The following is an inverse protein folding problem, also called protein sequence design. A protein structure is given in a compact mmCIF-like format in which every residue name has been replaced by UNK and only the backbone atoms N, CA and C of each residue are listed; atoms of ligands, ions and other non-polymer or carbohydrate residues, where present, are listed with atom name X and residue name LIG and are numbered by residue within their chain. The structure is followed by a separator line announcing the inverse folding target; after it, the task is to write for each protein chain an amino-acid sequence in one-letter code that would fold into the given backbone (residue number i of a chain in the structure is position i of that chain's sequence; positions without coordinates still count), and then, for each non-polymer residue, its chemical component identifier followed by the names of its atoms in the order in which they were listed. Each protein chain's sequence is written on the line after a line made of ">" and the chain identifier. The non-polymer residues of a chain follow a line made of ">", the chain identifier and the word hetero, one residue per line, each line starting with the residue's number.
data_IF_401505744140
#
_entry.id   IF_401505744140
#
_cell.length_a   1.000
_cell.length_b   1.000
_cell.length_c   1.000
_cell.angle_alpha   90.00
_cell.angle_beta   90.00
_cell.angle_gamma   90.00
#
_symmetry.space_group_name_H-M   'P 1'
#
loop_
_entity.id
_entity.type
_entity.pdbx_description
1 polymer ?
#
# COMPACT_ATOMS: atom_id res chain seq x y z
N UNK A 1 -7.90 -22.13 23.74
CA UNK A 1 -6.39 -22.13 23.47
C UNK A 1 -6.52 -22.62 24.74
N UNK A 2 -5.32 -23.47 24.80
CA UNK A 2 -5.01 -24.64 26.01
C UNK A 2 -4.49 -23.48 27.09
N UNK A 3 -4.14 -23.88 28.87
CA UNK A 3 -4.30 -22.93 29.25
C UNK A 3 -2.20 -22.89 29.66
N UNK A 4 -2.10 -21.56 30.29
CA UNK A 4 -0.42 -21.17 30.11
C UNK A 4 -0.39 -22.37 31.24
N UNK A 5 1.15 -22.72 31.12
CA UNK A 5 1.92 -23.06 32.30
C UNK A 5 2.25 -22.12 33.60
N UNK A 6 1.87 -23.16 34.76
CA UNK A 6 1.74 -22.47 35.77
C UNK A 6 3.93 -21.92 36.59
N UNK A 7 4.50 -23.20 36.20
CA UNK A 7 5.92 -23.29 36.40
C UNK A 7 6.52 -22.17 35.21
N UNK A 8 5.82 -22.03 34.08
CA UNK A 8 6.84 -20.87 33.16
C UNK A 8 6.30 -19.88 33.56
N UNK A 9 5.05 -19.27 33.60
CA UNK A 9 4.61 -18.04 34.60
C UNK A 9 5.12 -17.65 35.27
N UNK A 10 5.53 -18.55 36.38
CA UNK A 10 6.59 -18.34 37.55
C UNK A 10 7.84 -17.70 37.36
N UNK A 11 8.20 -18.21 36.04
CA UNK A 11 9.41 -17.66 35.64
C UNK A 11 10.69 -19.24 36.19
N UNK A 12 10.10 -20.37 36.66
CA UNK A 12 10.80 -21.42 36.73
C UNK A 12 11.21 -22.14 35.91
N UNK A 13 11.60 -23.14 36.07
CA UNK A 13 12.08 -24.14 34.84
C UNK A 13 11.07 -25.30 34.95
N UNK A 14 10.11 -25.38 33.94
CA UNK A 14 9.28 -26.51 33.86
C UNK A 14 9.78 -28.17 34.20
N UNK A 15 9.37 -29.05 35.27
CA UNK A 15 9.88 -30.22 35.14
C UNK A 15 9.40 -30.61 33.73
N UNK A 16 8.33 -30.22 33.06
CA UNK A 16 7.97 -31.12 31.66
C UNK A 16 8.73 -31.05 30.72
N UNK A 17 9.56 -29.58 30.54
CA UNK A 17 10.07 -29.25 29.35
C UNK A 17 9.15 -29.25 28.40
N UNK A 18 10.00 -29.61 27.10
CA UNK A 18 9.48 -28.98 25.52
C UNK A 18 7.77 -29.84 25.33
N UNK A 19 7.65 -31.04 26.46
CA UNK A 19 6.85 -31.86 26.58
C UNK A 19 5.10 -31.35 27.27
N UNK A 20 5.69 -30.02 27.92
CA UNK A 20 4.34 -29.72 28.51
C UNK A 20 3.40 -29.45 27.81
N UNK A 21 2.08 -29.99 28.35
CA UNK A 21 0.98 -29.95 27.72
C UNK A 21 0.01 -28.71 28.03
N UNK A 22 0.50 -27.50 28.83
CA UNK A 22 0.42 -26.42 28.44
C UNK A 22 1.45 -25.40 28.16
N UNK A 23 0.80 -24.30 27.42
CA UNK A 23 1.63 -23.91 26.66
C UNK A 23 2.70 -22.45 27.40
N UNK A 24 3.59 -22.19 27.33
CA UNK A 24 4.86 -21.84 27.56
C UNK A 24 5.11 -20.31 26.75
N UNK A 25 4.69 -19.29 27.57
CA UNK A 25 4.74 -17.79 26.74
C UNK A 25 6.06 -17.36 26.63
N UNK A 26 6.75 -17.24 25.70
CA UNK A 26 8.20 -17.07 25.70
C UNK A 26 8.72 -15.31 26.21
N UNK A 27 8.34 -14.95 27.46
CA UNK A 27 9.05 -13.77 27.74
C UNK A 27 10.88 -14.31 28.29
N UNK A 28 11.80 -14.12 27.21
CA UNK A 28 12.71 -14.27 27.00
C UNK A 28 13.68 -15.06 26.39
N UNK A 29 14.18 -15.60 25.55
CA UNK A 29 15.63 -16.41 24.99
C UNK A 29 14.56 -17.35 24.21
N UNK A 30 13.67 -18.03 24.38
CA UNK A 30 12.90 -19.17 23.72
C UNK A 30 13.64 -19.00 21.49
N UNK A 31 13.51 -17.48 21.09
CA UNK A 31 13.79 -17.23 19.58
C UNK A 31 15.20 -17.54 19.46
N UNK A 32 16.29 -17.71 20.82
CA UNK A 32 17.70 -17.64 20.15
C UNK A 32 18.42 -19.05 20.29
N UNK A 33 17.34 -19.83 20.33
CA UNK A 33 17.59 -21.59 20.29
C UNK A 33 17.69 -22.00 19.19
N UNK A 34 18.51 -22.78 18.49
CA UNK A 34 18.82 -23.69 17.30
C UNK A 34 17.87 -24.24 17.07
N UNK A 35 16.79 -24.40 15.85
CA UNK A 35 16.04 -25.77 16.01
C UNK A 35 16.93 -26.74 14.99
N UNK A 36 16.82 -27.62 16.28
CA UNK A 36 17.74 -29.30 15.70
C UNK A 36 16.92 -29.56 14.95
N UNK A 37 15.56 -29.68 14.72
CA UNK A 37 14.95 -30.21 13.34
C UNK A 37 15.14 -29.79 11.97
N UNK A 38 15.35 -28.12 12.04
CA UNK A 38 15.70 -27.62 10.66
C UNK A 38 17.47 -27.91 10.37
N UNK A 39 18.04 -28.17 11.50
CA UNK A 39 19.36 -28.49 11.03
C UNK A 39 19.21 -29.88 10.70
N UNK A 40 18.76 -30.71 10.53
CA UNK A 40 18.29 -32.01 10.16
C UNK A 40 17.37 -31.85 8.76
N UNK A 41 16.78 -30.86 8.81
CA UNK A 41 16.62 -30.92 7.20
C UNK A 41 14.51 -31.44 7.21
N UNK A 42 13.53 -31.44 8.62
CA UNK A 42 12.68 -32.37 9.09
C UNK A 42 11.72 -31.11 10.06
N UNK A 43 12.04 -30.11 9.90
CA UNK A 43 10.93 -28.73 10.31
C UNK A 43 10.05 -28.20 9.71
N UNK A 44 9.10 -29.27 9.86
CA UNK A 44 7.62 -28.84 9.39
C UNK A 44 6.93 -27.60 9.57
N UNK A 45 7.61 -26.83 10.66
CA UNK A 45 7.19 -25.53 10.85
C UNK A 45 7.85 -24.52 10.22
N UNK A 46 8.55 -24.34 9.16
CA UNK A 46 8.98 -23.71 8.65
C UNK A 46 9.58 -22.36 8.88
N UNK A 47 9.04 -21.28 8.30
CA UNK A 47 9.20 -19.86 8.78
C UNK A 47 8.19 -19.36 10.36
N UNK A 48 7.03 -20.35 10.59
CA UNK A 48 6.42 -20.35 11.96
C UNK A 48 7.34 -21.03 12.98
N UNK A 49 8.27 -21.81 12.64
CA UNK A 49 8.87 -22.34 14.05
C UNK A 49 9.50 -21.40 14.86
N UNK A 50 9.16 -21.42 16.34
CA UNK A 50 9.43 -20.68 17.37
C UNK A 50 11.14 -20.63 17.88
N UNK A 51 12.15 -21.53 16.94
CA UNK A 51 13.43 -21.70 17.41
C UNK A 51 14.53 -21.28 16.09
N UNK A 52 15.10 -20.61 15.86
CA UNK A 52 16.17 -19.91 15.13
C UNK A 52 16.69 -21.07 14.01
N UNK A 53 16.43 -20.47 12.52
CA UNK A 53 17.04 -21.11 11.28
C UNK A 53 18.28 -20.73 10.97
N UNK A 54 18.73 -20.52 11.52
CA UNK A 54 20.27 -19.36 11.01
C UNK A 54 21.64 -19.09 11.77
N UNK A 55 22.47 -19.79 10.97
CA UNK A 55 23.48 -19.90 12.27
C UNK A 55 23.95 -18.56 12.65
N UNK A 56 23.82 -17.30 12.40
CA UNK A 56 23.90 -15.78 12.59
C UNK A 56 22.70 -15.94 13.97
N UNK A 57 23.38 -15.32 15.24
CA UNK A 57 22.87 -14.67 16.28
C UNK A 57 22.44 -12.94 16.00
N UNK A 58 20.68 -12.85 16.43
CA UNK A 58 21.21 -11.90 16.18
C UNK A 58 21.22 -10.22 16.55
N UNK A 59 21.42 -9.22 16.06
CA UNK A 59 22.00 -8.50 16.35
C UNK A 59 21.82 -7.57 18.05
N UNK A 60 22.87 -7.20 19.13
CA UNK A 60 22.58 -6.99 20.23
C UNK A 60 22.07 -5.56 19.74
N UNK A 61 21.14 -4.66 20.40
CA UNK A 61 20.50 -3.17 20.19
C UNK A 61 21.40 -2.46 21.22
N UNK A 62 21.54 -3.14 22.48
CA UNK A 62 22.41 -2.61 23.75
C UNK A 62 23.37 -2.35 23.59
N UNK A 63 24.33 -3.54 22.76
CA UNK A 63 25.69 -3.16 22.08
C UNK A 63 25.74 -1.83 21.10
N UNK A 64 24.76 -1.90 20.23
CA UNK A 64 25.06 -1.14 19.15
C UNK A 64 24.95 0.53 19.68
N UNK A 65 24.45 0.82 20.82
CA UNK A 65 24.29 1.79 21.83
C UNK A 65 25.01 1.68 22.86
N UNK A 66 26.06 1.25 22.80
CA UNK A 66 27.30 1.10 23.99
C UNK A 66 26.96 1.16 25.17
N UNK A 67 25.95 0.37 25.67
CA UNK A 67 25.01 0.15 26.56
C UNK A 67 25.06 -1.27 27.32
N UNK A 68 25.45 -2.02 26.37
CA UNK A 68 25.92 -3.44 26.45
C UNK A 68 26.85 -3.56 27.52
N UNK A 69 26.05 -4.32 28.68
CA UNK A 69 26.96 -4.92 29.81
C UNK A 69 27.49 -6.06 29.73
N UNK A 70 26.82 -6.72 28.88
CA UNK A 70 26.86 -8.79 28.81
C UNK A 70 28.13 -9.14 28.14
N UNK A 71 29.12 -7.92 27.32
CA UNK A 71 30.31 -8.40 26.90
C UNK A 71 30.41 -9.90 26.14
N UNK A 72 30.97 -10.33 25.79
CA UNK A 72 31.73 -11.32 24.85
C UNK A 72 30.08 -12.84 25.66
N UNK A 73 29.58 -12.75 26.49
CA UNK A 73 28.84 -13.24 26.46
C UNK A 73 27.41 -13.06 26.85
N UNK A 74 27.10 -12.09 25.62
CA UNK A 74 25.94 -11.68 25.11
C UNK A 74 25.33 -12.61 24.23
N UNK A 75 24.20 -13.35 24.56
CA UNK A 75 23.29 -13.83 23.25
C UNK A 75 23.02 -13.66 22.34
N UNK A 76 23.29 -12.03 21.91
CA UNK A 76 22.88 -11.57 20.51
C UNK A 76 24.15 -10.83 20.41
N UNK A 77 24.63 -10.88 18.96
CA UNK A 77 25.67 -10.33 18.25
C UNK A 77 26.36 -9.12 18.21
N UNK A 78 27.53 -9.06 19.01
CA UNK A 78 28.28 -7.83 19.07
C UNK A 78 28.90 -7.34 17.52
N UNK A 79 28.67 -8.35 16.85
CA UNK A 79 29.79 -8.12 15.38
C UNK A 79 28.75 -6.54 14.41
N UNK A 80 28.41 -6.20 14.75
CA UNK A 80 27.94 -4.96 13.71
C UNK A 80 29.08 -4.26 13.26
N UNK A 81 28.40 -4.44 11.72
CA UNK A 81 29.13 -3.75 10.70
C UNK A 81 28.90 -2.45 10.86
N UNK A 82 29.92 -1.30 10.83
CA UNK A 82 30.04 -0.05 11.77
C UNK A 82 29.08 1.13 11.11
N UNK A 83 28.73 0.27 9.87
CA UNK A 83 27.89 1.02 8.70
C UNK A 83 27.05 0.78 8.81
N UNK A 84 26.05 1.33 9.06
CA UNK A 84 24.32 1.39 9.28
C UNK A 84 24.00 1.72 7.69
N UNK A 85 25.14 2.72 7.53
CA UNK A 85 25.02 3.44 5.79
C UNK A 85 24.81 1.75 4.73
N UNK A 86 25.27 0.69 5.46
CA UNK A 86 25.82 -0.51 4.26
C UNK A 86 24.89 -1.38 4.71
N UNK A 87 24.14 -1.56 5.29
CA UNK A 87 22.56 -2.89 5.29
C UNK A 87 21.50 -2.23 5.46
N UNK A 88 21.22 -2.70 4.72
CA UNK A 88 19.98 -2.69 3.48
C UNK A 88 18.57 -2.86 4.66
N UNK A 89 17.75 -1.77 4.33
CA UNK A 89 16.51 -1.45 4.82
C UNK A 89 15.84 -3.30 5.39
N UNK A 90 15.87 -3.56 6.14
CA UNK A 90 14.90 -4.94 5.74
C UNK A 90 13.06 -4.45 5.78
N UNK A 91 12.77 -3.26 6.65
CA UNK A 91 11.37 -2.67 5.95
C UNK A 91 11.30 -2.22 4.91
N UNK A 92 12.09 -2.04 4.21
CA UNK A 92 12.22 -1.70 2.93
C UNK A 92 11.93 -3.15 1.48
N UNK A 93 12.91 -3.64 2.06
CA UNK A 93 12.26 -4.93 1.83
C UNK A 93 11.17 -5.96 1.60
N UNK A 94 10.67 -5.61 2.97
CA UNK A 94 9.12 -6.75 2.96
C UNK A 94 8.26 -4.71 2.36
N UNK A 95 8.06 -3.80 1.89
CA UNK A 95 7.41 -2.91 1.41
C UNK A 95 6.77 -1.92 2.53
N UNK A 96 7.42 -2.26 4.07
CA UNK A 96 6.72 -1.38 5.32
C UNK A 96 7.86 -0.43 5.85
N UNK A 97 8.72 -0.04 4.66
CA UNK A 97 9.97 1.17 5.58
C UNK A 97 9.15 2.34 5.56
N UNK A 98 8.65 2.98 6.60
CA UNK A 98 7.89 4.58 6.73
C UNK A 98 8.94 5.19 6.61
N UNK A 99 10.24 5.47 6.35
CA UNK A 99 11.11 6.49 6.45
C UNK A 99 11.96 6.97 5.03
N UNK A 100 11.22 5.92 4.01
CA UNK A 100 11.38 6.44 2.72
C UNK A 100 12.83 7.11 2.33
N UNK A 101 13.16 7.90 1.68
CA UNK A 101 14.76 8.37 1.28
C UNK A 101 15.61 8.48 2.49
N UNK A 102 14.78 9.00 3.37
CA UNK A 102 15.51 9.63 4.97
C UNK A 102 15.78 8.63 5.78
N UNK A 103 16.08 7.06 5.31
CA UNK A 103 16.00 5.78 6.36
C UNK A 103 17.68 5.94 6.10
N UNK A 104 18.01 5.85 7.31
CA UNK A 104 19.35 5.09 7.20
C UNK A 104 20.08 4.08 7.26
N UNK A 105 19.29 3.79 6.22
CA UNK A 105 19.42 1.87 5.71
C UNK A 105 18.95 2.02 4.48
N UNK A 106 20.31 1.23 4.39
CA UNK A 106 20.51 1.31 2.27
C UNK A 106 18.87 0.67 1.91
N UNK A 107 18.28 1.48 0.47
CA UNK A 107 17.06 0.80 -0.05
C UNK A 107 17.62 0.58 -1.51
N UNK A 108 18.38 -0.54 -1.37
CA UNK A 108 18.32 -0.86 -2.48
C UNK A 108 17.75 -2.21 -3.34
N UNK A 109 17.70 -1.93 -4.40
CA UNK A 109 16.70 -2.90 -5.46
C UNK A 109 17.95 -3.35 -5.74
N UNK A 110 17.84 -5.11 -5.40
CA UNK A 110 19.26 -6.14 -5.97
C UNK A 110 18.58 -6.75 -6.94
N UNK A 111 19.19 -6.11 -8.15
CA UNK A 111 18.71 -6.18 -9.67
C UNK A 111 19.08 -7.77 -10.51
N UNK A 112 19.55 -8.22 -9.28
CA UNK A 112 20.13 -9.59 -9.70
C UNK A 112 20.18 -10.56 -8.52
N UNK A 113 19.26 -11.59 -9.33
CA UNK A 113 19.17 -13.00 -7.98
C UNK A 113 18.14 -12.98 -7.15
N UNK A 114 16.97 -13.35 -7.75
CA UNK A 114 15.83 -14.57 -7.04
C UNK A 114 14.81 -14.72 -8.89
N UNK A 115 14.84 -16.13 -8.66
CA UNK A 115 14.08 -16.10 -9.70
C UNK A 115 12.61 -16.99 -9.22
N UNK A 116 11.81 -15.93 -9.71
CA UNK A 116 10.85 -16.67 -9.54
C UNK A 116 9.79 -17.07 -8.09
N UNK A 117 9.97 -15.48 -6.99
CA UNK A 117 9.12 -16.02 -5.81
C UNK A 117 8.08 -14.77 -5.53
N UNK A 118 8.51 -13.41 -5.72
CA UNK A 118 7.67 -12.08 -5.61
C UNK A 118 7.14 -11.31 -6.72
N UNK A 119 7.15 -11.86 -7.93
CA UNK A 119 6.72 -11.45 -8.89
C UNK A 119 5.30 -11.66 -9.32
N UNK A 120 4.41 -12.77 -8.83
CA UNK A 120 2.98 -13.23 -8.95
C UNK A 120 2.25 -13.72 -7.76
N UNK A 121 2.74 -13.01 -6.58
CA UNK A 121 1.49 -13.01 -5.59
C UNK A 121 1.13 -11.66 -5.62
N UNK A 122 1.58 -10.48 -6.54
CA UNK A 122 0.62 -8.81 -5.90
C UNK A 122 -0.29 -8.83 -7.04
N UNK A 123 -0.22 -9.84 -8.10
CA UNK A 123 -1.44 -8.90 -9.32
C UNK A 123 -2.94 -9.14 -8.58
N UNK A 124 -3.41 -7.83 -8.97
CA UNK A 124 -4.63 -8.03 -8.55
C UNK A 124 -5.60 -9.24 -8.96
N UNK A 125 -6.05 -10.06 -8.67
CA UNK A 125 -7.35 -11.12 -8.82
C UNK A 125 -8.58 -10.78 -8.28
N UNK A 126 -8.55 -10.23 -7.65
CA UNK A 126 -9.83 -10.21 -6.84
C UNK A 126 -10.18 -8.74 -6.24
N UNK A 127 -11.40 -8.33 -5.68
CA UNK A 127 -11.70 -6.94 -4.91
C UNK A 127 -11.12 -6.98 -3.78
N UNK A 128 -11.17 -8.38 -2.76
CA UNK A 128 -10.37 -8.19 -1.43
C UNK A 128 -8.48 -7.73 -1.88
N UNK A 129 -8.31 -8.95 -2.60
CA UNK A 129 -6.76 -8.15 -2.97
C UNK A 129 -6.51 -6.76 -4.00
N UNK A 130 -7.19 -6.41 -4.33
CA UNK A 130 -7.56 -4.52 -4.49
C UNK A 130 -7.12 -4.09 -3.58
N UNK A 131 -8.13 -4.31 -2.29
CA UNK A 131 -8.29 -3.59 -1.21
C UNK A 131 -6.68 -3.64 -0.57
N UNK A 132 -6.56 -4.49 -0.32
CA UNK A 132 -5.22 -5.24 0.57
C UNK A 132 -4.28 -4.27 -0.48
N UNK A 133 -4.09 -4.59 -1.57
CA UNK A 133 -3.03 -3.59 -2.44
C UNK A 133 -2.74 -1.98 -1.75
N UNK A 134 -4.50 -1.28 -1.95
CA UNK A 134 -4.35 0.23 -1.79
C UNK A 134 -4.17 0.44 -0.65
N UNK A 135 -4.95 -0.68 0.48
CA UNK A 135 -4.65 -0.39 1.89
C UNK A 135 -2.87 -0.11 2.42
N UNK A 136 -1.92 -1.29 1.59
CA UNK A 136 -0.89 -1.02 1.30
C UNK A 136 0.12 -0.17 0.96
N UNK A 137 -0.32 0.32 -0.11
CA UNK A 137 0.38 1.44 -0.51
C UNK A 137 -0.02 2.71 -0.29
N UNK A 138 -1.28 2.98 0.34
CA UNK A 138 -1.74 4.62 0.56
C UNK A 138 -0.63 4.47 1.62
N UNK A 139 -0.65 3.85 2.38
CA UNK A 139 0.63 3.98 3.74
C UNK A 139 2.21 4.45 3.67
N UNK A 140 2.57 4.05 2.27
CA UNK A 140 3.73 4.34 1.30
C UNK A 140 3.95 6.19 1.58
N UNK A 141 5.02 6.19 1.65
CA UNK A 141 5.41 7.95 1.60
C UNK A 141 6.21 8.39 0.33
N UNK A 142 6.89 7.11 -0.52
CA UNK A 142 7.20 7.79 -1.46
C UNK A 142 6.24 7.82 -3.27
N UNK A 143 5.59 8.97 -3.11
CA UNK A 143 4.80 8.83 -4.40
C UNK A 143 4.66 8.55 -5.49
N UNK A 144 6.43 8.23 -6.15
CA UNK A 144 6.54 7.81 -7.06
C UNK A 144 6.63 6.53 -7.09
N UNK A 145 7.08 6.07 -5.94
CA UNK A 145 6.95 4.59 -5.91
C UNK A 145 5.49 4.29 -5.76
N UNK A 146 4.42 5.01 -5.02
CA UNK A 146 2.63 4.86 -5.73
C UNK A 146 2.37 4.48 -6.62
N UNK A 147 2.39 5.94 -7.28
CA UNK A 147 2.66 6.15 -9.02
C UNK A 147 2.87 4.47 -9.27
N UNK A 148 3.99 4.45 -9.47
CA UNK A 148 4.52 2.88 -9.95
C UNK A 148 4.05 1.79 -9.80
N UNK A 149 3.77 1.59 -8.70
CA UNK A 149 3.60 0.58 -8.09
C UNK A 149 1.74 0.56 -9.01
N UNK A 150 0.82 1.28 -9.09
CA UNK A 150 -0.36 1.77 -9.39
C UNK A 150 -0.37 1.53 -10.91
N UNK A 151 0.90 2.20 -11.91
CA UNK A 151 0.60 1.87 -13.20
C UNK A 151 1.27 0.02 -13.56
N UNK A 152 2.10 -0.71 -12.43
CA UNK A 152 1.97 -1.84 -12.87
C UNK A 152 0.80 -2.87 -12.95
N UNK A 153 0.23 -2.15 -11.85
CA UNK A 153 -1.59 -2.97 -12.00
C UNK A 153 -2.52 -2.22 -12.00
N UNK A 154 -2.52 -1.27 -12.73
CA UNK A 154 -3.53 -0.39 -13.77
C UNK A 154 -4.80 -1.28 -14.31
N UNK A 155 -4.88 -2.28 -15.15
CA UNK A 155 -5.46 -2.98 -15.81
C UNK A 155 -6.42 -3.66 -15.00
N UNK A 156 -5.60 -4.68 -13.79
CA UNK A 156 -6.62 -5.20 -12.97
C UNK A 156 -7.24 -4.46 -11.93
N UNK A 157 -6.26 -3.70 -11.60
CA UNK A 157 -7.18 -2.54 -10.53
C UNK A 157 -8.54 -1.75 -11.06
N UNK A 158 -8.68 -1.14 -12.34
CA UNK A 158 -9.91 -0.86 -13.30
C UNK A 158 -11.15 -1.76 -13.60
N UNK A 159 -10.69 -2.87 -13.51
CA UNK A 159 -11.72 -3.93 -13.41
C UNK A 159 -12.38 -4.51 -11.89
N UNK A 160 -11.89 -4.02 -11.15
CA UNK A 160 -12.32 -3.86 -9.70
C UNK A 160 -12.74 -2.66 -9.08
N UNK A 161 -12.59 -1.77 -9.22
CA UNK A 161 -12.90 -0.38 -8.78
C UNK A 161 -13.84 -0.18 -8.38
N UNK A 162 -15.03 -0.60 -9.13
CA UNK A 162 -16.50 -0.88 -9.16
C UNK A 162 -17.09 -1.36 -7.84
N UNK A 163 -16.00 -2.61 -7.78
CA UNK A 163 -16.61 -3.73 -6.55
C UNK A 163 -16.04 -3.46 -5.28
N UNK A 164 -14.76 -1.85 -5.07
CA UNK A 164 -14.23 -1.90 -4.16
C UNK A 164 -15.75 -0.99 -2.96
N UNK A 165 -15.44 -1.22 -1.85
CA UNK A 165 -15.86 -0.57 -0.86
C UNK A 165 -15.50 1.31 -1.03
N UNK A 166 -16.56 2.13 0.26
CA UNK A 166 -16.05 3.52 0.32
C UNK A 166 -15.08 3.77 1.10
N UNK A 167 -14.29 2.89 1.62
CA UNK A 167 -12.95 2.67 2.82
C UNK A 167 -11.84 2.88 1.32
N UNK A 168 -12.25 1.87 0.71
CA UNK A 168 -10.64 1.29 -0.16
C UNK A 168 -10.96 2.34 -1.90
N UNK A 169 -12.10 3.37 -1.71
CA UNK A 169 -12.56 3.88 -2.70
C UNK A 169 -11.52 5.58 -2.35
N UNK A 170 -11.93 5.51 -1.10
CA UNK A 170 -11.10 6.92 -0.34
C UNK A 170 -9.59 7.20 -0.40
N UNK A 171 -8.93 5.65 -0.37
CA UNK A 171 -7.83 5.21 -0.08
C UNK A 171 -7.22 5.37 -2.01
N UNK A 172 -7.82 4.95 -2.66
CA UNK A 172 -7.81 5.52 -3.98
C UNK A 172 -7.45 7.00 -4.58
N UNK A 173 -8.35 7.30 -4.39
CA UNK A 173 -8.63 8.83 -4.63
C UNK A 173 -7.47 10.06 -3.72
N UNK A 174 -7.31 9.79 -2.52
CA UNK A 174 -6.13 10.40 -1.72
C UNK A 174 -5.18 10.05 -2.56
N UNK A 175 -4.58 8.80 -2.94
CA UNK A 175 -3.04 8.22 -3.89
C UNK A 175 -3.13 8.40 -5.01
N UNK A 176 -4.41 8.89 -5.46
CA UNK A 176 -4.25 9.58 -7.09
C UNK A 176 -4.40 10.85 -7.04
N UNK A 177 -4.70 11.40 -5.85
CA UNK A 177 -4.08 12.98 -5.41
C UNK A 177 -2.95 13.21 -5.53
N UNK A 178 -2.32 12.57 -4.55
CA UNK A 178 -0.78 12.30 -4.33
C UNK A 178 0.07 12.58 -5.59
N UNK A 179 -0.26 11.22 -6.32
CA UNK A 179 0.56 10.88 -7.36
C UNK A 179 0.29 11.93 -8.45
N UNK A 180 -0.82 12.68 -8.24
CA UNK A 180 -0.90 13.83 -9.18
C UNK A 180 0.22 15.04 -9.51
N UNK A 181 0.85 15.27 -7.90
CA UNK A 181 2.00 16.14 -7.72
C UNK A 181 3.44 15.71 -8.38
N UNK A 182 3.39 14.59 -8.81
CA UNK A 182 4.92 13.71 -9.40
C UNK A 182 5.12 14.58 -10.48
N UNK A 183 6.76 14.40 -10.77
CA UNK A 183 6.78 15.57 -11.81
C UNK A 183 6.68 14.75 -12.91
N UNK A 184 6.66 13.24 -12.69
CA UNK A 184 6.68 12.24 -14.22
C UNK A 184 4.69 12.15 -14.16
N UNK A 185 4.84 13.25 -15.07
CA UNK A 185 3.54 13.84 -15.70
C UNK A 185 2.69 12.55 -16.76
N UNK A 186 3.53 12.22 -17.68
CA UNK A 186 3.33 10.94 -18.66
C UNK A 186 3.08 10.21 -17.80
N UNK A 187 3.52 9.12 -17.21
CA UNK A 187 2.89 8.50 -16.05
C UNK A 187 1.89 8.50 -15.43
N UNK A 188 1.51 9.47 -15.09
CA UNK A 188 0.79 10.06 -14.39
C UNK A 188 -0.91 9.82 -15.09
N UNK A 189 -0.75 10.69 -16.47
CA UNK A 189 -1.42 10.61 -17.11
C UNK A 189 -2.18 9.76 -17.95
N UNK A 190 -0.84 8.28 -18.14
CA UNK A 190 -1.18 7.29 -18.81
C UNK A 190 -2.03 6.14 -17.87
N UNK A 191 -1.93 6.32 -15.98
CA UNK A 191 -2.35 5.68 -15.08
C UNK A 191 -4.35 6.46 -15.09
N UNK A 192 -3.87 7.65 -14.99
CA UNK A 192 -5.45 8.42 -14.96
C UNK A 192 -6.43 7.88 -16.38
N UNK A 193 -5.69 7.42 -17.44
CA UNK A 193 -6.55 7.35 -18.77
C UNK A 193 -6.96 6.16 -18.56
N UNK A 194 -5.80 5.37 -17.78
CA UNK A 194 -6.44 3.84 -17.73
C UNK A 194 -7.87 3.60 -16.75
N UNK A 195 -7.86 4.52 -15.69
CA UNK A 195 -8.38 4.43 -14.86
C UNK A 195 -10.11 4.68 -15.07
N UNK A 196 -9.74 6.04 -15.69
CA UNK A 196 -10.68 7.06 -15.72
C UNK A 196 -12.08 7.11 -16.07
N UNK A 197 -12.91 5.92 -16.68
CA UNK A 197 -14.05 5.44 -16.85
C UNK A 197 -14.34 5.34 -15.54
N UNK A 198 -13.70 4.30 -15.12
CA UNK A 198 -14.43 2.90 -13.69
C UNK A 198 -14.31 3.89 -12.42
N UNK A 199 -13.17 5.46 -12.51
CA UNK A 199 -13.20 6.31 -11.68
C UNK A 199 -14.53 7.46 -11.59
N UNK A 200 -15.02 7.55 -12.65
CA UNK A 200 -15.98 8.41 -12.76
C UNK A 200 -17.54 7.63 -12.57
N UNK A 201 -17.58 6.42 -12.96
CA UNK A 201 -18.82 5.62 -12.38
C UNK A 201 -18.59 5.45 -11.30
N UNK A 202 -17.46 5.15 -10.45
CA UNK A 202 -17.97 4.82 -9.17
C UNK A 202 -17.79 5.56 -8.19
N UNK A 203 -17.33 6.94 -8.45
CA UNK A 203 -17.40 7.97 -7.52
C UNK A 203 -18.58 8.53 -6.98
N UNK A 204 -19.94 8.60 -7.62
CA UNK A 204 -20.94 9.00 -6.64
C UNK A 204 -21.50 8.14 -5.53
N UNK A 205 -20.63 7.20 -5.38
CA UNK A 205 -20.97 6.36 -3.83
C UNK A 205 -19.38 6.89 -2.88
N UNK A 206 -19.11 7.25 -3.22
CA UNK A 206 -17.51 7.63 -2.44
C UNK A 206 -18.23 9.43 -2.09
N UNK A 207 -18.37 10.19 -3.16
CA UNK A 207 -18.98 11.56 -3.08
C UNK A 207 -19.85 11.51 -1.84
N UNK A 208 -21.02 10.66 -1.62
CA UNK A 208 -21.78 11.07 -0.77
C UNK A 208 -21.12 10.34 0.75
N UNK A 209 -20.21 9.11 0.82
CA UNK A 209 -19.54 9.30 2.18
C UNK A 209 -18.44 10.24 2.05
N UNK A 210 -18.05 11.38 1.44
CA UNK A 210 -17.24 12.55 2.23
C UNK A 210 -17.41 13.29 3.23
N UNK A 211 -16.62 13.48 3.97
CA UNK A 211 -16.96 13.91 5.12
C UNK A 211 -16.06 15.38 5.58
N UNK A 212 -14.94 15.52 4.73
CA UNK A 212 -13.95 16.56 4.76
C UNK A 212 -13.30 17.41 3.88
N UNK A 213 -12.99 18.39 3.92
CA UNK A 213 -12.44 19.22 2.66
C UNK A 213 -11.27 18.47 1.52
N UNK A 214 -10.35 18.00 2.37
CA UNK A 214 -9.03 17.25 1.85
C UNK A 214 -9.68 16.40 0.76
N UNK A 215 -10.70 15.03 1.52
CA UNK A 215 -11.36 14.04 0.42
C UNK A 215 -12.18 14.45 -0.64
N UNK A 216 -12.67 15.99 -0.18
CA UNK A 216 -13.72 16.48 -1.69
C UNK A 216 -12.75 17.17 -2.27
N UNK A 217 -11.88 17.78 -2.30
CA UNK A 217 -10.41 18.66 -3.18
C UNK A 217 -10.07 17.75 -3.90
N UNK A 218 -9.48 16.44 -3.39
CA UNK A 218 -8.54 15.18 -4.00
C UNK A 218 -9.48 14.17 -4.97
N UNK A 219 -10.60 14.08 -4.37
CA UNK A 219 -11.82 13.37 -5.63
C UNK A 219 -12.01 14.38 -6.75
N UNK A 220 -12.11 15.38 -6.25
CA UNK A 220 -12.23 16.50 -7.75
C UNK A 220 -11.41 17.04 -8.37
N UNK A 221 -10.15 16.68 -7.96
CA UNK A 221 -8.90 16.71 -8.83
C UNK A 221 -8.65 16.03 -9.86
N UNK A 222 -8.72 14.51 -9.00
CA UNK A 222 -8.95 13.30 -10.00
C UNK A 222 -9.98 13.65 -11.16
N UNK A 223 -11.16 13.45 -10.73
CA UNK A 223 -11.70 13.46 -11.72
C UNK A 223 -12.23 14.78 -12.64
N UNK A 224 -11.31 16.16 -12.36
CA UNK A 224 -10.70 17.25 -13.65
C UNK A 224 -10.18 16.27 -14.35
N UNK A 225 -8.83 15.83 -13.76
CA UNK A 225 -7.66 14.89 -14.45
C UNK A 225 -8.49 13.54 -15.66
N UNK A 226 -9.36 12.69 -15.06
CA UNK A 226 -9.96 12.09 -15.35
C UNK A 226 -11.17 12.24 -16.88
N UNK A 227 -11.63 13.36 -16.44
CA UNK A 227 -12.35 14.43 -17.69
C UNK A 227 -11.60 14.54 -18.64
N UNK A 228 -10.02 15.68 -18.53
CA UNK A 228 -9.52 15.86 -19.18
C UNK A 228 -9.05 14.97 -20.08
N UNK A 229 -8.60 13.60 -19.82
CA UNK A 229 -8.30 12.54 -20.28
C UNK A 229 -9.04 11.95 -21.52
N UNK A 230 -10.16 11.67 -20.54
CA UNK A 230 -11.84 11.01 -21.40
C UNK A 230 -12.60 11.78 -21.49
N UNK A 231 -12.56 12.27 -23.13
CA UNK A 231 -13.74 13.07 -23.31
C UNK A 231 -14.87 12.34 -23.65
N UNK A 232 -15.08 11.33 -23.92
CA UNK A 232 -15.86 10.23 -24.03
C UNK A 232 -17.00 10.39 -22.57
N UNK A 233 -16.46 9.93 -21.77
CA UNK A 233 -17.02 9.56 -20.47
C UNK A 233 -17.42 11.32 -19.21
N UNK A 234 -16.30 12.82 -19.72
CA UNK A 234 -16.17 13.88 -19.32
C UNK A 234 -17.83 13.74 -18.81
N UNK A 235 -18.70 13.49 -19.36
CA UNK A 235 -20.14 14.01 -19.21
C UNK A 235 -20.95 13.05 -18.03
N UNK A 236 -20.38 12.14 -17.81
CA UNK A 236 -20.85 11.60 -17.19
C UNK A 236 -20.54 11.67 -15.31
N UNK A 237 -19.56 12.82 -15.41
CA UNK A 237 -19.19 13.13 -14.27
C UNK A 237 -20.01 14.11 -13.34
N UNK A 238 -19.83 13.25 -12.14
CA UNK A 238 -21.51 13.91 -11.11
C UNK A 238 -21.08 14.88 -10.25
N UNK A 239 -21.18 16.05 -11.50
CA UNK A 239 -20.30 17.52 -10.84
C UNK A 239 -21.75 18.11 -10.07
N UNK A 240 -23.00 17.59 -10.39
CA UNK A 240 -24.16 18.36 -9.67
C UNK A 240 -23.98 17.66 -7.70
N UNK A 241 -23.19 16.29 -8.10
CA UNK A 241 -23.26 15.50 -6.62
C UNK A 241 -22.12 16.04 -5.97
N UNK A 242 -20.91 16.61 -6.22
CA UNK A 242 -19.24 17.39 -6.20
C UNK A 242 -19.93 18.63 -5.24
N UNK A 243 -20.80 19.22 -6.25
CA UNK A 243 -21.67 20.52 -6.06
C UNK A 243 -22.13 21.16 -4.44
N UNK A 244 -23.11 19.51 -4.66
CA UNK A 244 -24.09 20.22 -3.75
C UNK A 244 -22.83 19.68 -2.30
N UNK A 245 -22.36 18.30 -2.16
CA UNK A 245 -21.30 18.04 -1.25
C UNK A 245 -20.69 19.26 -0.90
N UNK A 246 -20.07 19.74 -1.28
CA UNK A 246 -19.30 21.57 -1.29
C UNK A 246 -20.08 22.09 -0.42
N UNK A 247 -20.97 22.57 -0.45
CA UNK A 247 -22.13 23.49 0.21
C UNK A 247 -22.61 22.26 1.49
N UNK A 248 -22.91 21.07 1.43
CA UNK A 248 -23.27 20.15 2.53
C UNK A 248 -21.95 20.34 3.67
N UNK A 249 -20.77 20.36 3.07
CA UNK A 249 -19.53 20.40 4.16
C UNK A 249 -18.86 21.97 4.53
N UNK A 250 -19.35 23.04 3.91
CA UNK A 250 -19.20 24.66 4.08
C UNK A 250 -18.26 24.64 3.45
N UNK A 251 -17.51 24.13 3.02
CA UNK A 251 -16.06 24.51 2.24
C UNK A 251 -15.98 25.52 1.38
N UNK A 252 -15.06 26.41 1.73
CA UNK A 252 -14.86 28.26 0.91
C UNK A 252 -13.70 27.78 0.73
N UNK A 253 -13.23 27.19 -0.60
CA UNK A 253 -11.74 27.05 -1.52
C UNK A 253 -12.11 27.61 -2.15
N UNK A 254 -11.40 28.12 -2.65
CA UNK A 254 -11.02 28.88 -3.84
C UNK A 254 -10.68 27.68 -5.05
N UNK A 255 -9.78 26.77 -4.80
CA UNK A 255 -8.76 26.00 -5.95
C UNK A 255 -9.81 24.68 -6.09
N UNK A 256 -10.92 24.62 -5.09
CA UNK A 256 -11.72 23.31 -5.03
C UNK A 256 -13.30 24.24 -5.98
N UNK A 257 -13.31 25.65 -5.29
CA UNK A 257 -14.46 26.41 -6.36
C UNK A 257 -14.35 26.14 -8.16
N UNK A 258 -12.11 26.52 -8.45
CA UNK A 258 -11.90 26.69 -9.44
C UNK A 258 -11.63 25.32 -10.25
N UNK A 259 -11.65 23.81 -9.62
CA UNK A 259 -12.11 22.49 -10.14
C UNK A 259 -13.31 22.29 -11.03
N UNK A 260 -14.80 22.34 -9.74
CA UNK A 260 -15.76 22.63 -10.12
C UNK A 260 -16.03 23.18 -11.26
N UNK A 261 -15.56 24.45 -11.36
CA UNK A 261 -15.88 25.32 -13.13
C UNK A 261 -15.13 24.72 -13.93
N UNK A 262 -13.96 23.71 -13.97
CA UNK A 262 -13.26 23.38 -14.91
C UNK A 262 -13.98 21.97 -15.59
N UNK A 263 -14.79 21.10 -14.32
CA UNK A 263 -15.77 20.47 -14.63
C UNK A 263 -17.28 20.63 -15.60
N UNK A 264 -17.83 21.63 -15.25
CA UNK A 264 -18.81 22.37 -15.67
C UNK A 264 -18.20 22.69 -17.53
N UNK A 265 -16.83 23.17 -17.53
CA UNK A 265 -16.66 23.17 -18.90
C UNK A 265 -16.47 21.65 -19.72
N UNK A 266 -15.85 20.96 -18.98
CA UNK A 266 -15.56 19.20 -19.67
C UNK A 266 -17.16 18.47 -20.19
N UNK A 267 -18.43 19.11 -18.92
CA UNK A 267 -19.36 18.72 -19.17
C UNK A 267 -19.83 18.88 -20.34
N UNK A 268 -20.08 20.33 -20.99
CA UNK A 268 -20.37 21.00 -21.56
C UNK A 268 -19.70 20.30 -22.96
N UNK A 269 -18.89 21.04 -23.47
CA UNK A 269 -17.96 20.77 -24.37
C UNK A 269 -17.94 19.16 -25.33
N UNK A 270 -18.27 18.37 -24.55
CA UNK A 270 -19.00 17.05 -24.84
C UNK A 270 -20.33 17.02 -26.15
N UNK A 271 -21.14 17.86 -25.79
CA UNK A 271 -22.05 18.20 -27.00
C UNK A 271 -21.77 18.45 -28.19
N UNK A 272 -20.48 18.93 -29.17
CA UNK A 272 -20.44 19.31 -30.20
C UNK A 272 -19.58 17.90 -31.18
N UNK A 273 -19.06 17.01 -30.42
CA UNK A 273 -18.38 15.86 -31.20
C UNK A 273 -20.13 14.69 -31.17
N UNK A 274 -21.08 14.78 -31.13
CA UNK A 274 -22.03 13.65 -30.99
C UNK A 274 -22.95 14.14 -32.57
N UNK A 275 -22.67 15.41 -33.76
CA UNK A 275 -23.78 15.19 -34.72
C UNK A 275 -22.56 15.04 -35.85
N UNK A 276 -22.41 13.76 -36.34
CA UNK A 276 -22.12 13.88 -38.12
C UNK A 276 -21.68 12.42 -38.16
N UNK A 277 -23.20 11.51 -38.05
CA UNK A 277 -23.34 9.83 -39.09
C UNK A 277 -24.42 10.28 -39.63
N UNK A 278 -24.19 11.36 -40.55
CA UNK A 278 -24.95 11.55 -42.17
C UNK A 278 -24.99 10.68 -42.96
N UNK A 279 -26.45 10.23 -42.76
CA UNK A 279 -27.11 9.43 -43.41
C UNK A 279 -26.38 9.22 -45.07
N UNK A 280 -26.00 8.27 -45.62
CA UNK A 280 -25.63 8.49 -47.18
C UNK A 280 -27.26 8.54 -47.90
N UNK A 281 -27.73 9.32 -48.25
CA UNK A 281 -28.93 9.77 -49.16
C UNK A 281 -27.68 9.86 -50.57
N UNK A 282 -27.84 9.70 -51.85
CA UNK A 282 -28.14 10.20 -53.01
C UNK A 282 -27.70 8.90 -53.83
N UNK A 283 -29.01 8.39 -55.17
CA UNK A 283 -30.25 9.07 -55.59
C UNK A 283 -29.12 9.27 -56.93
N UNK A 284 -29.56 8.38 -57.69
CA UNK A 284 -28.90 8.94 -59.43
C UNK A 284 -29.35 7.47 -60.28
#
# INVERSE_FOLDING_TARGET
>A
MPPPCRYHEAGERCPHGLHCKYYHNPRRGAALVRCQFYDHGHCRFGYACQFLHSDKKPVCHFFARGQCRNGAACLFSHDCPSNAEESVCHFFLKGECKNGETCRFLHQQSDDQQPARSRYEETIVSPKRAAVFLERVSRHKGDKFCLDALLEQKGPLRNFIRDLGVCELANLFALLGRCGEVEEKQKYEELIGALSTSLIIGAPRYIESISGEAQLLACTKVLVDAARLNRIFARQVPVIRLVKKSRDLEVKNETLEGLLMRLKVHKNNGRLSGRSLGTPQKGG
#
